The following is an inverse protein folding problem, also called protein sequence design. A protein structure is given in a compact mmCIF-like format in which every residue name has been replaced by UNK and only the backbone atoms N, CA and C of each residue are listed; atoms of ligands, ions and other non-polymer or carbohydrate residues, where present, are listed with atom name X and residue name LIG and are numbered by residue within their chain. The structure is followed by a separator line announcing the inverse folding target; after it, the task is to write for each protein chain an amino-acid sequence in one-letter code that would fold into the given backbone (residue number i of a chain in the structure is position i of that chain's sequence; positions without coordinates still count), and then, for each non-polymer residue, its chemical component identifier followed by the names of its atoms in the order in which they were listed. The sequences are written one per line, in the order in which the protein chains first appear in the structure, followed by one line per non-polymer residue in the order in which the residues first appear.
data_IF_654092760381
#
_entry.id   IF_654092760381
#
_cell.length_a   1.000
_cell.length_b   1.000
_cell.length_c   1.000
_cell.angle_alpha   90.00
_cell.angle_beta   90.00
_cell.angle_gamma   90.00
#
_symmetry.space_group_name_H-M   'P 1'
#
loop_
_entity.id
_entity.type
_entity.pdbx_description
1 polymer ?
#
# COMPACT_ATOMS: atom_id res chain seq x y z
N UNK A 1 49.19 18.06 69.02
CA UNK A 1 49.37 18.13 68.02
C UNK A 1 49.84 16.91 67.33
N UNK A 2 48.17 16.36 66.67
CA UNK A 2 48.79 14.30 66.27
C UNK A 2 48.25 14.93 65.02
N UNK A 3 49.35 14.52 63.63
CA UNK A 3 49.47 14.23 62.49
C UNK A 3 48.49 13.79 61.82
N UNK A 4 47.17 14.26 61.03
CA UNK A 4 46.03 13.84 60.51
C UNK A 4 46.74 13.29 59.05
N UNK A 5 47.67 12.08 58.91
CA UNK A 5 48.10 11.54 57.57
C UNK A 5 47.42 10.15 57.52
N UNK A 6 46.16 9.38 57.23
CA UNK A 6 46.51 8.28 56.89
C UNK A 6 44.70 8.04 56.01
N UNK A 7 44.01 9.01 55.60
CA UNK A 7 42.79 8.75 54.87
C UNK A 7 42.89 8.92 53.22
N UNK A 8 44.22 8.93 53.00
CA UNK A 8 44.19 9.27 51.46
C UNK A 8 44.57 7.88 50.66
N UNK A 9 45.39 6.91 51.08
CA UNK A 9 45.72 5.74 50.88
C UNK A 9 44.81 4.70 50.35
N UNK A 10 43.61 4.65 51.21
CA UNK A 10 42.43 3.33 50.83
C UNK A 10 41.76 3.91 49.65
N UNK A 11 41.66 5.16 49.33
CA UNK A 11 40.67 5.63 47.95
C UNK A 11 41.62 4.57 47.28
N UNK A 12 42.32 5.00 46.55
CA UNK A 12 43.27 4.39 45.47
C UNK A 12 43.23 2.91 45.30
N UNK A 13 43.59 2.42 46.43
CA UNK A 13 43.47 0.67 46.21
C UNK A 13 42.31 0.25 46.04
N UNK A 14 40.89 0.46 46.40
CA UNK A 14 39.57 0.19 46.52
C UNK A 14 39.50 0.45 44.51
N UNK A 15 39.73 1.39 44.15
CA UNK A 15 38.95 1.25 42.51
C UNK A 15 40.48 0.68 41.82
N UNK A 16 41.11 -0.05 42.28
CA UNK A 16 42.49 -0.83 41.70
C UNK A 16 41.96 -2.53 41.87
N UNK A 17 40.87 -2.90 42.79
CA UNK A 17 40.53 -4.05 43.11
C UNK A 17 38.97 -4.15 42.16
N UNK A 18 38.42 -2.53 41.42
CA UNK A 18 37.15 -3.13 40.55
C UNK A 18 37.34 -3.64 39.09
N UNK A 19 36.70 -4.59 38.77
CA UNK A 19 36.76 -5.28 37.34
C UNK A 19 35.92 -4.21 36.61
N UNK A 20 36.71 -3.25 35.69
CA UNK A 20 36.25 -2.63 34.97
C UNK A 20 35.48 -3.15 33.72
N UNK A 21 34.40 -2.85 33.42
CA UNK A 21 33.34 -3.60 32.66
C UNK A 21 33.99 -3.27 31.04
N UNK A 22 34.80 -3.91 30.36
CA UNK A 22 35.26 -4.17 28.98
C UNK A 22 34.05 -3.77 27.83
N UNK A 23 34.66 -2.78 26.79
CA UNK A 23 33.24 -2.61 25.93
C UNK A 23 33.74 -3.47 24.97
N UNK A 24 32.71 -4.25 24.75
CA UNK A 24 33.10 -5.31 23.43
C UNK A 24 32.53 -4.44 22.30
N UNK A 25 33.65 -4.75 21.30
CA UNK A 25 33.67 -4.11 20.42
C UNK A 25 32.09 -4.61 19.45
N UNK A 26 31.36 -3.99 19.37
CA UNK A 26 29.90 -3.88 18.50
C UNK A 26 30.35 -5.38 17.24
N UNK A 27 29.90 -6.71 17.09
CA UNK A 27 30.01 -7.10 16.10
C UNK A 27 29.81 -6.99 14.65
N UNK A 28 28.08 -5.91 14.72
CA UNK A 28 28.06 -5.86 13.36
C UNK A 28 29.33 -4.53 12.99
N UNK A 29 29.91 -3.93 13.48
CA UNK A 29 30.44 -2.70 12.98
C UNK A 29 32.28 -3.02 13.28
N UNK A 30 32.29 -4.35 14.01
CA UNK A 30 33.80 -5.04 13.64
C UNK A 30 33.63 -6.06 12.29
N UNK A 31 32.66 -6.43 12.02
CA UNK A 31 32.90 -6.85 10.33
C UNK A 31 32.64 -5.88 9.75
N UNK A 32 34.21 -6.10 8.80
CA UNK A 32 33.77 -5.11 7.37
C UNK A 32 32.80 -5.52 6.27
N UNK A 33 32.73 -7.00 6.40
CA UNK A 33 31.66 -7.85 5.49
C UNK A 33 30.43 -7.20 5.53
N UNK A 34 30.28 -7.68 7.43
CA UNK A 34 28.53 -6.88 7.34
C UNK A 34 28.48 -5.58 7.28
N UNK A 35 29.12 -4.77 7.45
CA UNK A 35 29.05 -3.05 6.97
C UNK A 35 28.82 -2.92 5.59
N UNK A 36 29.90 -3.88 4.36
CA UNK A 36 29.55 -3.99 3.43
C UNK A 36 28.31 -4.29 3.01
N UNK A 37 27.58 -5.61 3.41
CA UNK A 37 26.87 -5.63 3.02
C UNK A 37 25.34 -5.04 3.34
N UNK A 38 25.41 -4.09 4.44
CA UNK A 38 24.14 -3.19 4.77
C UNK A 38 24.28 -2.05 4.07
N UNK A 39 25.37 -1.66 3.68
CA UNK A 39 25.64 -0.43 2.71
C UNK A 39 24.92 -0.99 1.17
N UNK A 40 24.95 -2.07 0.99
CA UNK A 40 24.52 -2.59 -0.71
C UNK A 40 23.26 -2.71 -0.37
N UNK A 41 22.74 -3.30 0.48
CA UNK A 41 21.01 -3.48 1.12
C UNK A 41 20.61 -2.02 0.79
N UNK A 42 21.33 -1.08 1.44
CA UNK A 42 20.80 -0.09 1.44
C UNK A 42 20.27 0.75 0.10
N UNK A 43 21.42 0.33 -0.80
CA UNK A 43 21.84 0.86 -1.91
C UNK A 43 20.54 0.38 -2.83
N UNK A 44 20.44 -0.63 -2.35
CA UNK A 44 20.19 -1.23 -3.54
C UNK A 44 18.43 -1.11 -3.14
N UNK A 45 18.00 -1.25 -2.25
CA UNK A 45 16.88 -0.93 -1.42
C UNK A 45 16.13 0.71 -2.16
N UNK A 46 17.16 1.77 -1.77
CA UNK A 46 16.70 3.36 -2.32
C UNK A 46 16.91 3.14 -3.91
N UNK A 47 17.15 2.52 -4.46
CA UNK A 47 17.33 2.19 -6.12
C UNK A 47 16.51 1.15 -6.55
N UNK A 48 15.27 0.87 -5.57
CA UNK A 48 14.43 0.16 -6.07
C UNK A 48 14.81 -1.33 -6.53
N UNK A 49 15.67 -2.18 -6.85
CA UNK A 49 15.90 -3.20 -7.12
C UNK A 49 15.14 -4.18 -6.58
N UNK A 50 15.57 -4.22 -5.31
CA UNK A 50 15.07 -5.46 -4.29
C UNK A 50 13.26 -5.35 -4.37
N UNK A 51 12.46 -6.29 -4.25
CA UNK A 51 11.32 -6.44 -4.05
C UNK A 51 11.33 -5.67 -3.04
N UNK A 52 9.77 -4.56 -3.33
CA UNK A 52 9.75 -3.55 -2.11
C UNK A 52 8.10 -4.45 -1.99
N UNK A 53 8.00 -5.81 -0.92
CA UNK A 53 7.56 -6.03 0.15
C UNK A 53 7.58 -5.04 1.61
N UNK A 54 6.72 -4.21 1.08
CA UNK A 54 6.08 -3.33 2.10
C UNK A 54 6.59 -4.10 3.35
N UNK A 55 7.02 -3.83 4.57
CA UNK A 55 6.84 -4.66 6.47
C UNK A 55 5.60 -4.71 6.31
N UNK A 56 4.68 -5.35 6.98
CA UNK A 56 3.32 -5.74 7.58
C UNK A 56 2.69 -4.61 8.15
N UNK A 57 3.70 -3.80 9.07
CA UNK A 57 3.55 -3.01 9.94
C UNK A 57 2.92 -1.34 9.54
N UNK A 58 3.82 -1.51 8.11
CA UNK A 58 3.20 -0.02 6.81
C UNK A 58 2.61 -0.45 6.48
N UNK A 59 2.19 -1.19 5.71
CA UNK A 59 0.54 -1.86 5.49
C UNK A 59 -0.07 -1.56 6.67
N UNK A 60 0.06 -2.20 7.56
CA UNK A 60 -1.48 -2.05 8.26
C UNK A 60 -1.81 -0.67 8.90
N UNK A 61 -0.43 0.48 9.40
CA UNK A 61 -0.16 1.97 9.41
C UNK A 61 -0.74 2.91 8.22
N UNK A 62 -0.36 2.40 7.00
CA UNK A 62 -0.91 2.91 5.84
C UNK A 62 -2.95 2.73 5.85
N UNK A 63 -3.49 1.73 6.18
CA UNK A 63 -4.91 0.70 6.35
C UNK A 63 -5.28 1.33 7.22
N UNK A 64 -5.00 1.88 8.52
CA UNK A 64 -5.62 3.14 9.19
C UNK A 64 -5.46 3.99 9.24
N UNK A 65 -4.30 4.74 8.67
CA UNK A 65 -4.45 6.12 7.95
C UNK A 65 -5.54 5.95 6.92
N UNK A 66 -5.92 5.45 5.57
CA UNK A 66 -7.05 5.47 5.12
C UNK A 66 -8.62 5.68 5.70
N UNK A 67 -8.13 3.97 6.64
CA UNK A 67 -9.82 4.63 7.12
C UNK A 67 -9.96 5.31 8.68
N UNK A 68 -8.73 6.55 8.78
CA UNK A 68 -9.07 7.25 9.62
C UNK A 68 -9.55 8.80 8.63
N UNK A 69 -9.23 9.02 7.67
CA UNK A 69 -9.38 9.65 6.45
C UNK A 69 -11.04 9.09 5.82
N UNK A 70 -11.33 8.11 5.29
CA UNK A 70 -12.54 7.80 5.22
C UNK A 70 -13.68 8.16 6.20
N UNK A 71 -13.44 7.43 7.37
CA UNK A 71 -14.28 7.75 8.61
C UNK A 71 -14.46 9.28 8.63
N UNK A 72 -13.57 10.40 8.40
CA UNK A 72 -13.61 11.79 8.41
C UNK A 72 -14.80 12.42 7.31
N UNK A 73 -14.39 11.67 6.18
CA UNK A 73 -14.78 11.83 4.76
C UNK A 73 -16.37 11.79 4.91
N UNK A 74 -16.21 10.27 5.37
CA UNK A 74 -17.89 9.70 5.69
C UNK A 74 -18.61 11.02 6.44
N UNK A 75 -18.21 11.70 7.81
CA UNK A 75 -18.52 12.31 8.20
C UNK A 75 -19.18 13.78 7.60
N UNK A 76 -18.52 14.39 6.36
CA UNK A 76 -18.77 15.66 6.30
C UNK A 76 -19.79 15.12 4.56
N UNK A 77 -20.76 15.96 4.35
CA UNK A 77 -21.71 15.60 3.09
C UNK A 77 -20.50 15.69 1.99
N UNK A 78 -21.31 14.77 1.02
CA UNK A 78 -20.40 15.05 -0.17
C UNK A 78 -20.41 16.30 -0.86
N UNK A 79 -19.24 16.24 -1.51
CA UNK A 79 -18.94 17.23 -2.06
C UNK A 79 -20.01 17.73 -3.40
N UNK A 80 -20.17 18.73 -4.00
CA UNK A 80 -20.91 19.24 -5.11
C UNK A 80 -20.50 18.14 -6.47
N UNK A 81 -19.34 18.12 -6.25
CA UNK A 81 -18.18 17.43 -7.86
C UNK A 81 -18.56 16.07 -7.64
N UNK A 82 -18.89 15.29 -6.23
CA UNK A 82 -19.19 14.09 -6.14
C UNK A 82 -20.32 13.48 -5.87
N UNK A 83 -21.29 14.72 -5.81
CA UNK A 83 -22.62 14.54 -6.18
C UNK A 83 -23.36 14.27 -8.02
N UNK A 84 -22.20 15.48 -8.72
CA UNK A 84 -22.07 15.08 -10.03
C UNK A 84 -21.99 13.96 -10.83
N UNK A 85 -20.91 13.69 -9.76
CA UNK A 85 -20.11 12.34 -10.60
C UNK A 85 -21.28 11.19 -10.01
N UNK A 86 -21.64 10.73 -9.42
CA UNK A 86 -23.18 9.75 -8.71
C UNK A 86 -24.11 10.21 -9.96
N UNK A 87 -24.38 11.22 -10.13
CA UNK A 87 -25.50 11.69 -10.75
C UNK A 87 -25.02 10.83 -12.21
N UNK A 88 -23.89 11.29 -13.20
CA UNK A 88 -22.99 10.82 -14.05
C UNK A 88 -22.82 9.25 -14.08
N UNK A 89 -22.94 9.02 -12.57
CA UNK A 89 -22.68 7.01 -13.09
C UNK A 89 -23.97 6.57 -12.95
N UNK A 90 -24.75 6.95 -12.30
CA UNK A 90 -26.33 6.58 -12.64
C UNK A 90 -26.57 6.27 -14.05
N UNK A 91 -26.63 7.59 -14.31
CA UNK A 91 -27.03 7.85 -15.72
C UNK A 91 -26.40 6.46 -16.92
N UNK A 92 -24.96 6.92 -16.58
CA UNK A 92 -24.04 5.77 -17.14
C UNK A 92 -25.12 4.17 -17.10
N UNK A 93 -24.96 3.89 -16.18
CA UNK A 93 -25.58 2.49 -15.81
C UNK A 93 -27.44 2.10 -15.90
N UNK A 94 -27.82 3.69 -16.59
CA UNK A 94 -29.18 3.17 -16.89
C UNK A 94 -29.26 3.19 -18.71
N UNK A 95 -27.87 3.81 -19.24
CA UNK A 95 -27.65 3.45 -20.17
C UNK A 95 -27.38 1.62 -20.59
N UNK A 96 -26.21 1.20 -20.17
CA UNK A 96 -26.05 0.17 -19.94
C UNK A 96 -26.86 -0.95 -19.88
N UNK A 97 -28.19 -0.27 -18.59
CA UNK A 97 -29.16 -1.49 -18.46
C UNK A 97 -30.00 -1.63 -19.62
N UNK A 98 -30.57 -0.25 -20.45
CA UNK A 98 -31.11 -0.81 -21.12
C UNK A 98 -30.48 -0.74 -22.57
N UNK A 99 -29.25 -0.60 -22.55
CA UNK A 99 -28.52 -1.25 -24.06
C UNK A 99 -28.56 -2.31 -23.68
N UNK A 100 -28.17 -3.83 -22.67
CA UNK A 100 -28.12 -4.88 -22.42
C UNK A 100 -30.29 -5.39 -22.64
N UNK A 101 -30.80 -4.77 -22.16
CA UNK A 101 -32.64 -4.91 -22.72
C UNK A 101 -32.62 -5.26 -24.05
N UNK A 102 -32.47 -4.04 -24.38
CA UNK A 102 -32.28 -4.18 -26.29
C UNK A 102 -31.29 -5.31 -26.59
N UNK A 103 -30.56 -5.25 -26.79
CA UNK A 103 -29.69 -6.68 -26.99
C UNK A 103 -30.25 -8.03 -26.58
N UNK A 104 -30.45 -8.06 -25.48
CA UNK A 104 -31.34 -9.51 -25.32
C UNK A 104 -32.95 -9.40 -26.34
N UNK A 105 -33.75 -8.23 -25.81
CA UNK A 105 -34.82 -8.51 -27.00
C UNK A 105 -34.66 -8.48 -28.31
N UNK A 106 -33.23 -8.49 -28.42
CA UNK A 106 -33.17 -8.68 -30.11
C UNK A 106 -32.80 -10.31 -30.32
N UNK A 107 -31.81 -10.39 -29.10
CA UNK A 107 -31.71 -12.33 -29.35
C UNK A 107 -33.09 -13.32 -29.22
N UNK A 108 -34.38 -12.45 -28.21
CA UNK A 108 -35.32 -13.23 -27.86
C UNK A 108 -36.38 -13.33 -28.88
N UNK A 109 -35.97 -12.58 -30.08
CA UNK A 109 -36.61 -12.60 -31.57
C UNK A 109 -36.86 -13.92 -31.84
N UNK A 110 -37.71 -14.77 -32.24
CA UNK A 110 -37.74 -15.84 -32.75
C UNK A 110 -36.80 -15.33 -33.87
N UNK A 111 -36.23 -16.61 -34.90
CA UNK A 111 -35.54 -16.23 -35.97
C UNK A 111 -36.01 -16.51 -36.89
N UNK A 112 -37.19 -16.95 -37.32
CA UNK A 112 -38.55 -16.17 -38.47
C UNK A 112 -39.01 -15.43 -38.57
N UNK A 113 -39.23 -14.42 -37.56
CA UNK A 113 -39.08 -12.98 -37.26
C UNK A 113 -38.24 -12.34 -37.59
N UNK A 114 -36.70 -12.99 -37.44
CA UNK A 114 -35.06 -12.09 -37.95
C UNK A 114 -35.33 -12.10 -39.48
N UNK A 115 -35.96 -13.28 -39.81
CA UNK A 115 -35.23 -13.80 -41.30
C UNK A 115 -36.10 -13.10 -42.67
N UNK A 116 -37.86 -12.80 -41.89
CA UNK A 116 -38.53 -12.63 -42.67
C UNK A 116 -38.44 -11.29 -43.42
N UNK A 117 -37.87 -10.25 -42.92
CA UNK A 117 -37.25 -9.00 -43.69
C UNK A 117 -36.28 -9.30 -44.26
N UNK A 118 -35.32 -10.00 -44.59
CA UNK A 118 -34.42 -10.65 -45.55
C UNK A 118 -35.38 -11.08 -46.53
N UNK A 119 -35.99 -12.27 -46.57
CA UNK A 119 -36.76 -13.25 -47.21
C UNK A 119 -37.52 -12.05 -48.25
N UNK A 120 -38.12 -11.07 -47.77
CA UNK A 120 -38.79 -9.90 -48.50
C UNK A 120 -38.04 -9.35 -49.38
N UNK A 121 -36.90 -9.33 -49.23
CA UNK A 121 -35.31 -8.54 -50.22
C UNK A 121 -35.08 -9.29 -50.99
N UNK A 122 -34.90 -10.55 -51.29
CA UNK A 122 -34.83 -11.83 -52.25
C UNK A 122 -35.73 -11.51 -53.28
N UNK A 123 -37.02 -11.89 -52.61
CA UNK A 123 -38.26 -11.82 -53.35
C UNK A 123 -38.74 -10.90 -54.37
N UNK A 124 -38.10 -9.98 -54.28
CA UNK A 124 -38.21 -8.76 -55.86
C UNK A 124 -36.14 -8.48 -56.38
N UNK A 125 -36.04 -10.09 -57.06
CA UNK A 125 -34.81 -9.95 -58.01
C UNK A 125 -35.19 -8.86 -59.15
N UNK A 126 -34.85 -7.78 -59.36
CA UNK A 126 -35.27 -6.77 -60.45
C UNK A 126 -34.68 -7.93 -61.83
N UNK A 127 -36.34 -8.18 -62.36
CA UNK A 127 -36.29 -8.81 -64.18
C UNK A 127 -35.59 -7.68 -64.76
#
# INVERSE_FOLDING_TARGET
MVPSHQVTENQQQEDSDLIKPRKLPNPVLASHQHRALHQELLFCHRRGVLPRKKPELLCVLEQKQRQKKNQELALHPPSDLEVKLRIRQQRMQFYELEEKKRSEGLKNVPEFIRVRQTLKHIANPSL
#
